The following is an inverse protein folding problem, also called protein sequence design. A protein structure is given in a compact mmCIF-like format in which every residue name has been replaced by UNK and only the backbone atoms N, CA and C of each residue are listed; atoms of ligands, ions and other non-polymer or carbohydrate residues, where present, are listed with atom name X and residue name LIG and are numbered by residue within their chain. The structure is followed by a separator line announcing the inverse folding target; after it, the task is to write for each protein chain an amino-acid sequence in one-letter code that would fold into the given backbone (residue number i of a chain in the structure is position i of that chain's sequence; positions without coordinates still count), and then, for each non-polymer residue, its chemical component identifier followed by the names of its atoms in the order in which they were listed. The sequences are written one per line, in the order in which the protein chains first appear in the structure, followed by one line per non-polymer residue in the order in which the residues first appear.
data_IF_250067045283
#
_entry.id   IF_250067045283
#
_cell.length_a   1.000
_cell.length_b   1.000
_cell.length_c   1.000
_cell.angle_alpha   90.00
_cell.angle_beta   90.00
_cell.angle_gamma   90.00
#
_symmetry.space_group_name_H-M   'P 1'
#
loop_
_entity.id
_entity.type
_entity.pdbx_description
1 polymer ?
#
# COMPACT_ATOMS: atom_id res chain seq x y z
N UNK A 1 1.73 1.37 -16.89
CA UNK A 1 2.71 2.10 -16.23
C UNK A 1 4.00 1.04 -16.49
N UNK A 2 5.05 1.76 -16.25
CA UNK A 2 6.61 0.65 -15.96
C UNK A 2 6.85 0.27 -14.75
N UNK A 3 6.03 0.18 -14.05
CA UNK A 3 6.28 -0.79 -13.07
C UNK A 3 6.90 -2.18 -13.15
N UNK A 4 8.11 -2.07 -13.14
CA UNK A 4 8.21 -3.94 -13.59
C UNK A 4 7.74 -4.66 -12.49
N UNK A 5 7.02 -5.88 -12.98
CA UNK A 5 5.94 -7.03 -12.12
C UNK A 5 6.57 -7.73 -10.83
N UNK A 6 6.43 -8.50 -10.24
CA UNK A 6 6.71 -8.86 -8.93
C UNK A 6 7.85 -10.24 -9.23
N UNK A 7 7.80 -10.61 -10.64
CA UNK A 7 8.83 -11.29 -10.86
C UNK A 7 10.00 -11.03 -11.41
N UNK A 8 10.16 -9.69 -11.90
CA UNK A 8 11.58 -8.70 -11.75
C UNK A 8 12.05 -8.43 -10.57
N UNK A 9 11.30 -8.46 -9.63
CA UNK A 9 11.87 -8.25 -8.04
C UNK A 9 12.36 -9.71 -7.77
N UNK A 10 11.44 -10.70 -7.71
CA UNK A 10 12.12 -12.27 -7.64
C UNK A 10 13.36 -12.51 -8.43
N UNK A 11 13.36 -12.18 -9.49
CA UNK A 11 14.40 -12.66 -10.68
C UNK A 11 15.66 -11.78 -9.95
N UNK A 12 15.43 -10.34 -9.39
CA UNK A 12 16.80 -9.93 -8.80
C UNK A 12 17.18 -10.31 -7.55
N UNK A 13 16.27 -10.51 -6.95
CA UNK A 13 16.61 -11.64 -5.86
C UNK A 13 17.66 -12.55 -5.58
N UNK A 14 16.40 -13.51 -6.44
CA UNK A 14 17.85 -14.68 -6.85
C UNK A 14 19.15 -14.65 -7.22
N UNK A 15 19.07 -13.51 -8.44
CA UNK A 15 20.54 -13.09 -8.87
C UNK A 15 21.77 -12.52 -7.57
N UNK A 16 20.61 -11.44 -6.72
CA UNK A 16 21.58 -10.63 -5.65
C UNK A 16 22.22 -12.12 -4.02
N UNK A 17 20.79 -12.68 -4.00
CA UNK A 17 21.41 -13.94 -3.09
C UNK A 17 22.37 -15.18 -3.93
N UNK A 18 22.41 -15.22 -5.24
CA UNK A 18 23.82 -16.10 -6.17
C UNK A 18 25.20 -14.99 -6.13
N UNK A 19 24.93 -13.93 -6.12
CA UNK A 19 26.38 -13.46 -6.72
C UNK A 19 26.83 -12.92 -5.00
N UNK A 20 25.68 -12.55 -3.71
CA UNK A 20 26.40 -12.04 -2.41
C UNK A 20 26.82 -13.33 -2.11
N UNK A 21 26.50 -14.79 -2.17
CA UNK A 21 27.37 -16.07 -1.94
C UNK A 21 28.75 -16.37 -2.62
N UNK A 22 29.11 -15.69 -4.10
CA UNK A 22 29.90 -15.98 -4.92
C UNK A 22 31.00 -15.12 -4.47
N UNK A 23 30.49 -14.27 -4.02
CA UNK A 23 31.54 -12.95 -3.78
C UNK A 23 31.95 -13.44 -2.11
N UNK A 24 31.21 -14.19 -1.37
CA UNK A 24 31.36 -14.88 0.11
C UNK A 24 31.02 -13.43 1.41
N UNK A 25 30.07 -12.79 0.38
CA UNK A 25 29.66 -11.54 1.13
C UNK A 25 28.02 -11.89 2.14
N UNK A 26 28.46 -11.27 3.56
CA UNK A 26 26.92 -11.19 4.20
C UNK A 26 26.10 -10.18 3.57
N UNK A 27 25.30 -9.92 2.96
CA UNK A 27 24.28 -8.77 2.52
C UNK A 27 22.80 -9.38 2.34
N UNK A 28 22.49 -7.97 2.43
CA UNK A 28 20.79 -8.44 2.77
C UNK A 28 20.22 -7.34 1.93
N UNK A 29 19.28 -7.91 1.32
CA UNK A 29 17.86 -6.70 0.18
C UNK A 29 17.25 -6.09 2.07
N UNK A 30 16.94 -4.48 2.24
CA UNK A 30 16.19 -4.20 2.66
C UNK A 30 15.92 -3.12 1.66
N UNK A 31 14.20 -3.67 1.10
CA UNK A 31 13.38 -3.06 0.06
C UNK A 31 12.74 -1.45 1.06
N UNK A 32 12.97 -0.80 -0.07
CA UNK A 32 12.77 0.53 0.70
C UNK A 32 11.04 0.98 -0.20
N UNK A 33 9.57 1.24 0.65
CA UNK A 33 8.61 1.35 -0.39
C UNK A 33 7.82 2.47 -0.38
N UNK A 34 7.41 3.32 -1.39
CA UNK A 34 6.63 4.28 -1.42
C UNK A 34 5.51 4.23 -1.32
N UNK A 35 4.36 4.91 -0.64
CA UNK A 35 2.79 4.88 -0.69
C UNK A 35 2.16 5.97 -1.53
N UNK A 36 1.62 5.77 -2.19
CA UNK A 36 0.60 7.02 -2.76
C UNK A 36 1.33 7.60 -4.25
N UNK A 37 2.42 7.00 -4.66
CA UNK A 37 2.56 7.23 -6.00
C UNK A 37 1.51 6.98 -7.54
N UNK A 38 1.93 8.39 -7.83
CA UNK A 38 0.95 8.75 -9.32
C UNK A 38 0.85 7.11 -9.58
N UNK A 39 -0.81 7.21 -10.13
CA UNK A 39 -0.91 6.20 -10.72
C UNK A 39 -1.36 4.55 -10.04
N UNK A 40 -1.07 4.88 -8.81
CA UNK A 40 -1.50 3.81 -7.53
C UNK A 40 -3.22 3.94 -7.06
N UNK A 41 -3.95 2.91 -7.21
CA UNK A 41 -4.71 3.00 -6.62
C UNK A 41 -5.10 2.32 -5.29
N UNK A 42 -6.46 2.04 -4.80
CA UNK A 42 -6.17 1.51 -3.02
C UNK A 42 -6.31 0.24 -3.03
N UNK A 43 -7.09 -0.40 -4.46
CA UNK A 43 -6.35 -1.74 -4.84
C UNK A 43 -5.26 -2.48 -4.87
N UNK A 44 -4.09 -1.61 -6.01
CA UNK A 44 -2.98 -2.19 -5.40
C UNK A 44 -2.14 -1.99 -4.58
N UNK A 45 -2.61 -1.04 -4.06
CA UNK A 45 -2.44 -0.92 -2.16
C UNK A 45 -2.66 -2.06 -1.88
N UNK A 46 -3.62 -2.61 -1.96
CA UNK A 46 -4.14 -3.86 -1.19
C UNK A 46 -3.15 -5.23 -1.46
N UNK A 47 -3.16 -5.14 -2.74
CA UNK A 47 -2.39 -6.08 -3.21
C UNK A 47 -0.86 -6.35 -2.75
N UNK A 48 -0.14 -5.22 -2.66
CA UNK A 48 0.39 -5.32 -2.09
C UNK A 48 0.97 -5.24 -0.84
N UNK A 49 0.17 -5.05 -0.08
CA UNK A 49 0.15 -5.55 1.37
C UNK A 49 -0.01 -6.94 1.79
N UNK A 50 -1.03 -7.56 0.78
CA UNK A 50 -1.39 -9.17 0.95
C UNK A 50 0.65 -9.79 0.27
N UNK A 51 0.80 -8.81 -0.51
CA UNK A 51 2.14 -9.69 -1.16
C UNK A 51 3.23 -9.55 0.18
N UNK A 52 3.48 -8.50 0.82
CA UNK A 52 4.39 -8.38 1.81
C UNK A 52 3.82 -8.82 3.06
N UNK A 53 2.52 -9.49 3.22
CA UNK A 53 1.89 -10.45 4.21
C UNK A 53 2.73 -11.55 3.94
N UNK A 54 2.37 -12.03 2.70
CA UNK A 54 2.65 -13.52 2.21
C UNK A 54 4.34 -14.01 2.33
N UNK A 55 5.23 -12.83 1.91
CA UNK A 55 6.36 -12.60 1.87
C UNK A 55 7.43 -12.11 3.20
N UNK A 56 5.94 -12.11 4.57
CA UNK A 56 6.23 -12.07 5.92
C UNK A 56 7.31 -10.64 6.36
N UNK A 57 7.42 -9.32 4.96
CA UNK A 57 7.73 -8.34 5.55
C UNK A 57 6.79 -7.22 6.15
N UNK A 58 7.43 -6.48 7.24
CA UNK A 58 6.71 -5.98 8.15
C UNK A 58 7.51 -4.81 8.06
N UNK A 59 6.77 -3.85 7.46
CA UNK A 59 7.50 -2.47 6.91
C UNK A 59 7.38 -1.28 8.44
N UNK A 60 8.57 -0.88 8.93
CA UNK A 60 8.28 0.14 10.32
C UNK A 60 8.62 1.34 8.97
N UNK A 61 9.23 1.63 7.93
CA UNK A 61 9.72 2.81 7.76
C UNK A 61 8.61 2.77 6.29
N UNK A 62 7.90 3.24 6.05
CA UNK A 62 6.90 3.82 4.78
C UNK A 62 6.99 5.10 4.56
N UNK A 63 7.56 5.40 3.31
CA UNK A 63 7.84 6.85 3.01
C UNK A 63 6.58 7.38 1.81
N UNK A 64 5.72 8.59 1.92
CA UNK A 64 4.45 8.92 0.85
C UNK A 64 5.66 9.32 0.13
N UNK A 65 4.91 9.32 -1.28
CA UNK A 65 5.38 10.28 -2.62
C UNK A 65 5.41 11.34 -2.14
N UNK A 66 6.76 11.91 -2.68
CA UNK A 66 6.81 13.43 -2.23
C UNK A 66 6.99 13.78 -4.13
N UNK A 67 6.59 14.73 -4.67
CA UNK A 67 6.81 14.77 -5.73
C UNK A 67 8.37 15.86 -5.79
N UNK A 68 9.36 15.59 -5.80
CA UNK A 68 10.52 15.97 -6.12
C UNK A 68 10.74 16.37 -7.71
N UNK A 69 11.62 17.14 -7.79
CA UNK A 69 11.55 18.08 -9.38
C UNK A 69 12.30 17.02 -9.96
N UNK A 70 12.43 17.77 -11.04
CA UNK A 70 13.05 16.91 -12.51
C UNK A 70 12.74 14.61 -11.97
N UNK A 71 11.70 14.76 -11.93
CA UNK A 71 11.32 13.28 -12.06
C UNK A 71 9.83 12.81 -12.83
N UNK A 72 9.61 11.98 -13.79
CA UNK A 72 8.42 11.69 -14.15
C UNK A 72 6.96 12.01 -13.93
N UNK A 73 7.50 11.32 -12.51
CA UNK A 73 6.60 10.79 -11.48
C UNK A 73 6.01 12.38 -10.91
N UNK A 74 6.45 13.17 -10.67
CA UNK A 74 6.48 14.50 -10.46
C UNK A 74 5.64 15.14 -11.47
N UNK A 75 6.09 15.33 -12.88
CA UNK A 75 5.34 15.56 -13.81
C UNK A 75 4.06 14.64 -14.24
N UNK A 76 3.83 13.59 -13.60
CA UNK A 76 2.57 12.65 -13.46
C UNK A 76 1.58 13.28 -12.31
N UNK A 77 2.26 13.62 -11.06
CA UNK A 77 1.65 14.35 -10.24
C UNK A 77 0.99 15.59 -10.33
N UNK A 78 1.41 16.12 -11.31
CA UNK A 78 1.18 17.98 -11.13
C UNK A 78 0.52 17.47 -12.55
N UNK A 79 0.08 17.03 -13.89
CA UNK A 79 -0.83 17.23 -15.09
C UNK A 79 -1.85 15.85 -14.93
N UNK A 80 -2.09 14.99 -14.30
CA UNK A 80 -2.63 14.28 -14.57
C UNK A 80 -2.26 13.35 -15.58
N UNK A 81 -1.28 13.24 -16.32
CA UNK A 81 -1.24 12.36 -17.50
C UNK A 81 0.89 11.73 -17.83
N UNK A 82 0.30 10.19 -18.21
CA UNK A 82 1.78 10.06 -18.24
C UNK A 82 2.54 10.58 -19.96
N UNK A 83 3.70 11.37 -19.13
CA UNK A 83 4.51 11.79 -19.63
C UNK A 83 5.38 11.04 -20.93
N UNK A 84 5.58 9.71 -20.56
CA UNK A 84 5.97 8.60 -21.68
C UNK A 84 5.09 8.13 -22.68
N UNK A 85 4.28 8.81 -23.03
CA UNK A 85 3.59 8.69 -24.00
C UNK A 85 3.32 9.72 -24.39
N UNK A 86 2.70 9.91 -26.28
CA UNK A 86 2.22 11.16 -26.46
C UNK A 86 1.38 11.75 -25.90
N UNK A 87 0.89 12.64 -25.62
CA UNK A 87 -0.02 13.67 -24.63
C UNK A 87 -0.66 14.27 -25.49
N UNK A 88 -2.36 14.08 -25.25
CA UNK A 88 -3.17 14.37 -26.61
C UNK A 88 -4.66 14.50 -25.67
N UNK A 89 -5.80 14.99 -26.52
CA UNK A 89 -7.26 14.89 -25.71
C UNK A 89 -7.88 13.58 -25.58
N UNK A 90 -6.90 12.76 -26.30
CA UNK A 90 -7.53 11.67 -25.90
C UNK A 90 -6.74 10.16 -25.22
N UNK A 91 -5.32 11.20 -24.45
CA UNK A 91 -4.38 10.59 -23.37
C UNK A 91 -5.02 10.10 -22.22
N UNK A 92 -5.38 9.18 -21.30
CA UNK A 92 -5.35 8.36 -20.34
C UNK A 92 -5.05 9.18 -19.01
N UNK A 93 -6.11 9.82 -18.47
CA UNK A 93 -6.33 10.19 -16.79
C UNK A 93 -5.33 9.14 -16.05
N UNK A 94 -3.81 9.80 -15.61
CA UNK A 94 -3.02 8.96 -14.28
C UNK A 94 -3.77 9.33 -13.13
N UNK A 95 -4.56 8.35 -12.10
CA UNK A 95 -5.20 8.50 -10.77
C UNK A 95 -3.90 9.05 -10.02
N UNK A 96 -3.97 10.34 -9.22
CA UNK A 96 -3.13 10.98 -8.30
C UNK A 96 -3.61 11.10 -6.82
N UNK A 97 -3.00 10.14 -6.15
CA UNK A 97 -3.63 9.88 -5.11
C UNK A 97 -3.03 10.87 -4.12
N UNK A 98 -4.14 11.94 -3.92
CA UNK A 98 -3.97 13.18 -3.13
C UNK A 98 -5.07 13.42 -1.77
N UNK A 99 -4.60 14.22 -1.44
CA UNK A 99 -5.57 14.42 0.42
C UNK A 99 -5.27 13.43 1.34
N UNK A 100 -5.75 13.89 2.81
CA UNK A 100 -4.69 12.96 3.77
C UNK A 100 -5.55 11.85 3.88
N UNK A 101 -6.69 11.62 3.85
CA UNK A 101 -7.40 10.46 3.91
C UNK A 101 -6.79 9.37 3.15
N UNK A 102 -6.29 9.37 1.93
CA UNK A 102 -5.87 8.22 0.69
C UNK A 102 -4.49 8.00 1.42
N UNK A 103 -3.83 8.75 0.99
CA UNK A 103 -2.34 8.87 2.40
C UNK A 103 -1.97 8.40 3.29
N UNK A 104 -3.02 8.38 4.21
CA UNK A 104 -2.81 8.14 5.56
C UNK A 104 -3.39 6.52 4.95
N UNK A 105 -4.18 5.98 4.63
CA UNK A 105 -4.62 4.87 4.10
C UNK A 105 -3.61 3.90 3.36
N UNK A 106 -3.02 4.38 2.01
CA UNK A 106 -2.08 3.95 1.42
C UNK A 106 -0.73 3.45 2.39
N UNK A 107 -0.41 4.28 3.19
CA UNK A 107 0.57 4.24 4.47
C UNK A 107 0.13 2.84 5.36
N UNK A 108 -1.00 3.15 5.71
CA UNK A 108 -1.72 1.73 6.51
C UNK A 108 -1.73 0.39 6.24
N UNK A 109 -2.17 0.51 4.68
CA UNK A 109 -2.29 -0.94 4.11
C UNK A 109 -0.70 -1.42 3.68
N UNK A 110 0.54 -0.76 3.60
CA UNK A 110 1.82 -1.30 3.93
C UNK A 110 1.96 -1.29 5.36
N UNK A 111 1.82 -1.04 6.46
CA UNK A 111 1.58 -1.15 7.69
C UNK A 111 0.53 -1.85 8.26
N UNK A 112 0.42 -3.14 7.43
CA UNK A 112 -1.03 -3.64 7.79
C UNK A 112 -0.98 -4.75 9.21
N UNK A 113 0.74 -5.11 9.98
CA UNK A 113 0.56 -5.43 10.70
C UNK A 113 0.80 -4.72 12.17
N UNK A 114 0.30 -3.48 11.85
CA UNK A 114 0.61 -2.20 13.20
C UNK A 114 -1.27 -2.20 13.47
N UNK A 115 -1.07 -2.42 14.62
CA UNK A 115 -2.49 -2.64 15.08
C UNK A 115 -3.76 -1.33 15.38
N UNK A 116 -2.90 -0.37 14.53
CA UNK A 116 -3.74 1.36 15.24
C UNK A 116 -4.44 1.68 13.84
N UNK A 117 -3.61 0.52 12.30
CA UNK A 117 -4.09 1.33 11.03
C UNK A 117 -5.43 -0.04 10.88
N UNK A 118 -5.32 -1.14 12.06
CA UNK A 118 -6.66 -2.13 11.33
C UNK A 118 -7.77 -1.25 11.44
N UNK A 119 -8.59 -0.41 12.27
CA UNK A 119 -9.87 0.17 12.00
C UNK A 119 -9.95 1.23 10.88
N UNK A 120 -9.32 1.73 9.85
CA UNK A 120 -8.99 2.40 8.74
C UNK A 120 -8.59 1.57 7.85
N UNK A 121 -7.99 0.02 7.89
CA UNK A 121 -8.13 -0.59 6.85
C UNK A 121 -9.10 -1.64 6.66
N UNK A 122 -9.77 -1.42 7.68
CA UNK A 122 -11.18 -2.64 7.44
C UNK A 122 -12.46 -2.09 6.90
N UNK A 123 -12.54 -0.55 7.32
CA UNK A 123 -13.14 0.40 6.85
C UNK A 123 -13.16 0.39 5.26
N UNK A 124 -11.76 0.67 4.69
CA UNK A 124 -11.54 0.83 3.51
C UNK A 124 -11.68 -0.71 2.62
N UNK A 125 -11.51 -1.73 3.42
CA UNK A 125 -12.08 -3.09 2.75
C UNK A 125 -13.01 -3.26 2.34
N UNK A 126 -14.06 -2.83 3.40
CA UNK A 126 -15.11 -3.13 3.26
C UNK A 126 -15.84 -1.98 2.54
N UNK A 127 -15.59 -0.58 2.26
CA UNK A 127 -15.85 0.02 1.47
C UNK A 127 -15.38 -0.54 -0.23
N UNK A 128 -15.11 -0.98 -0.16
CA UNK A 128 -14.17 -2.34 -1.57
C UNK A 128 -14.55 -3.23 -1.87
N UNK A 129 -15.67 -3.89 -0.70
CA UNK A 129 -15.94 -5.28 -1.61
C UNK A 129 -15.38 -6.29 -0.76
N UNK A 130 -14.12 -5.85 -0.08
CA UNK A 130 -13.16 -6.99 0.23
C UNK A 130 -13.30 -7.31 1.69
N UNK A 131 -14.68 -8.04 2.24
CA UNK A 131 -14.78 -7.71 3.62
C UNK A 131 -13.74 -9.34 4.26
N UNK A 132 -14.02 -10.59 3.21
CA UNK A 132 -13.46 -11.52 3.23
C UNK A 132 -11.90 -11.42 3.49
N UNK A 133 -11.30 -10.49 3.85
CA UNK A 133 -9.97 -9.97 3.83
C UNK A 133 -9.63 -9.52 5.07
N UNK A 134 -10.84 -10.05 5.87
CA UNK A 134 -10.96 -9.53 7.40
C UNK A 134 -11.34 -10.57 8.26
N UNK A 135 -10.57 -11.24 8.98
CA UNK A 135 -10.70 -12.25 9.78
C UNK A 135 -9.38 -13.03 10.39
N UNK A 136 -9.13 -13.91 10.90
CA UNK A 136 -8.35 -14.95 11.67
C UNK A 136 -7.36 -15.61 10.60
N UNK A 137 -8.05 -15.63 9.44
CA UNK A 137 -6.98 -16.62 8.73
C UNK A 137 -5.99 -16.55 8.40
N UNK A 138 -4.89 -16.76 8.05
CA UNK A 138 -3.36 -16.40 7.26
C UNK A 138 -4.01 -15.72 6.02
N UNK A 139 -4.71 -16.26 5.27
CA UNK A 139 -5.08 -15.41 3.79
C UNK A 139 -5.60 -13.97 4.20
N UNK A 140 -6.28 -13.53 5.60
CA UNK A 140 -6.82 -12.22 5.48
C UNK A 140 -5.74 -11.40 6.06
N UNK A 141 -5.83 -9.97 5.76
CA UNK A 141 -4.72 -9.01 5.84
C UNK A 141 -4.91 -8.32 7.24
N UNK A 142 -6.60 -7.95 7.77
CA UNK A 142 -6.17 -7.93 9.18
C UNK A 142 -7.06 -8.79 9.80
N UNK A 143 -7.07 -8.60 11.16
CA UNK A 143 -7.89 -9.67 12.14
C UNK A 143 -9.81 -8.75 12.07
N UNK A 144 -10.43 -9.23 12.23
CA UNK A 144 -11.79 -8.87 12.87
C UNK A 144 -11.81 -8.12 14.16
N UNK A 145 -12.48 -7.27 14.15
CA UNK A 145 -12.68 -6.39 15.28
C UNK A 145 -12.74 -7.07 16.61
N UNK A 146 -11.83 -6.64 17.82
CA UNK A 146 -12.09 -7.15 19.15
C UNK A 146 -13.01 -6.87 19.93
N UNK A 147 -13.21 -7.90 20.75
CA UNK A 147 -14.67 -7.46 21.72
C UNK A 147 -14.30 -5.75 22.40
N UNK A 148 -13.29 -5.52 22.54
CA UNK A 148 -13.65 -4.68 23.58
C UNK A 148 -13.32 -3.48 22.21
N UNK A 149 -13.38 -3.28 21.05
CA UNK A 149 -13.25 -2.38 20.05
C UNK A 149 -15.44 -2.28 19.93
N UNK A 150 -15.42 -3.49 19.44
CA UNK A 150 -16.66 -3.85 19.06
C UNK A 150 -17.63 -3.34 20.57
N UNK A 151 -17.36 -2.98 21.87
CA UNK A 151 -17.87 -2.64 22.95
C UNK A 151 -17.96 -1.24 22.61
N UNK A 152 -17.12 -0.46 22.65
CA UNK A 152 -16.17 0.61 22.19
C UNK A 152 -17.09 1.90 21.43
N UNK A 153 -17.03 1.00 19.83
CA UNK A 153 -17.76 1.57 18.62
C UNK A 153 -19.34 1.37 19.67
N UNK A 154 -19.93 0.27 20.17
CA UNK A 154 -21.32 0.66 20.43
C UNK A 154 -21.92 1.43 21.77
N UNK A 155 -21.04 2.13 22.15
CA UNK A 155 -20.52 3.05 23.55
C UNK A 155 -20.42 4.51 22.55
N UNK A 156 -19.79 4.75 21.74
CA UNK A 156 -19.95 6.22 21.08
C UNK A 156 -21.15 6.07 20.18
N UNK A 157 -21.87 4.99 19.40
CA UNK A 157 -22.99 4.92 19.05
C UNK A 157 -24.38 5.32 19.64
N UNK A 158 -24.34 5.41 21.22
CA UNK A 158 -25.44 5.57 21.76
C UNK A 158 -25.21 6.99 22.25
N UNK A 159 -24.17 7.25 22.19
CA UNK A 159 -23.62 9.09 22.50
C UNK A 159 -24.07 10.09 21.42
N UNK A 160 -23.87 9.15 20.34
CA UNK A 160 -24.28 9.98 19.15
C UNK A 160 -25.59 9.90 18.84
N UNK A 161 -26.68 9.01 19.16
CA UNK A 161 -27.84 9.04 18.98
C UNK A 161 -29.02 10.10 20.37
N UNK A 162 -28.13 10.49 20.98
CA UNK A 162 -28.51 11.37 21.96
C UNK A 162 -28.65 13.05 22.39
N UNK A 163 -27.82 13.04 21.12
CA UNK A 163 -27.78 14.58 20.83
C UNK A 163 -28.71 14.41 19.02
#
# INVERSE_FOLDING_TARGET
MMKPGMGSYDRFKQLFDQYSKQAGKEQYLIPYFISSHPGTRDEDMVNLALWLKKNRFRLDQVQNFYPSPMANSTTMYYSGKNPLGKVGYKSEDVFIPKGDRQRRLHKALLRYHDPLNWPLIRTALEEMGMKHLIGGRRECLVPAPSIDEQREAKRLQRHTRRR
#
